data_IF_513452064883
#
_entry.id   IF_513452064883
#
_cell.length_a   1.000
_cell.length_b   1.000
_cell.length_c   1.000
_cell.angle_alpha   90.00
_cell.angle_beta   90.00
_cell.angle_gamma   90.00
#
_symmetry.space_group_name_H-M   'P 1'
#
loop_
_entity.id
_entity.type
_entity.pdbx_description
1 polymer ?
#
# COMPACT_ATOMS: atom_id res chain seq x y z
N UNK A 1 5.67 -15.87 4.78
CA UNK A 1 5.03 -15.20 5.12
C UNK A 1 5.69 -13.73 4.33
N UNK A 2 7.02 -13.61 3.49
CA UNK A 2 7.55 -13.23 3.04
C UNK A 2 7.09 -12.93 0.99
N UNK A 3 6.94 -13.64 0.76
CA UNK A 3 6.01 -13.80 -0.75
C UNK A 3 5.20 -13.32 -0.74
N UNK A 4 4.30 -13.03 0.29
CA UNK A 4 2.41 -12.98 0.42
C UNK A 4 2.52 -11.56 0.37
N UNK A 5 3.48 -10.94 1.23
CA UNK A 5 4.06 -9.18 1.66
C UNK A 5 4.21 -8.98 0.53
N UNK A 6 5.07 -9.33 0.06
CA UNK A 6 5.50 -9.02 -1.35
C UNK A 6 4.46 -8.85 -2.99
N UNK A 7 3.63 -10.05 -2.88
CA UNK A 7 1.96 -10.37 -3.35
C UNK A 7 1.71 -8.81 -3.11
N UNK A 8 1.46 -8.51 -1.79
CA UNK A 8 0.22 -7.14 -0.90
C UNK A 8 0.82 -6.10 -1.71
N UNK A 9 2.37 -6.13 -1.80
CA UNK A 9 3.27 -4.91 -1.89
C UNK A 9 3.24 -4.40 -3.47
N UNK A 10 2.87 -5.76 -3.90
CA UNK A 10 2.83 -5.52 -6.04
C UNK A 10 1.80 -5.12 -6.20
N UNK A 11 0.53 -5.59 -5.45
CA UNK A 11 -0.77 -5.51 -6.11
C UNK A 11 -1.39 -4.16 -5.59
N UNK A 12 -0.83 -3.62 -4.20
CA UNK A 12 -0.90 -2.23 -4.13
C UNK A 12 -0.03 -1.11 -5.34
N UNK A 13 1.26 -1.54 -5.49
CA UNK A 13 1.74 -0.72 -6.46
C UNK A 13 0.91 -0.98 -7.84
N UNK A 14 0.52 -1.85 -8.50
CA UNK A 14 -0.61 -1.66 -9.22
C UNK A 14 -1.20 -0.98 -9.56
N UNK A 15 -2.17 -1.65 -7.97
CA UNK A 15 -3.47 -0.63 -8.43
C UNK A 15 -3.45 1.02 -8.26
N UNK A 16 -2.46 1.32 -7.47
CA UNK A 16 -1.93 2.86 -7.43
C UNK A 16 -1.61 3.36 -8.84
N UNK A 17 -1.16 2.95 -9.42
CA UNK A 17 -0.69 3.20 -10.57
C UNK A 17 -1.69 3.27 -11.97
N UNK A 18 -2.94 2.00 -11.82
CA UNK A 18 -4.04 2.09 -12.38
C UNK A 18 -5.03 3.34 -12.06
N UNK A 19 -5.04 3.27 -10.81
CA UNK A 19 -5.75 4.77 -9.78
C UNK A 19 -5.32 5.77 -10.60
N UNK A 20 -3.49 6.38 -10.75
CA UNK A 20 -3.32 7.65 -11.05
C UNK A 20 -2.90 7.78 -12.28
N UNK A 21 -3.39 6.36 -13.65
CA UNK A 21 -3.64 6.64 -15.33
C UNK A 21 -4.81 7.08 -14.96
N UNK A 22 -5.73 6.38 -14.53
CA UNK A 22 -7.29 6.82 -14.24
C UNK A 22 -7.41 7.89 -13.73
N UNK A 23 -6.70 8.82 -12.87
CA UNK A 23 -6.60 10.19 -12.18
C UNK A 23 -6.36 11.24 -13.66
N UNK A 24 -5.48 10.91 -14.06
CA UNK A 24 -4.43 11.68 -15.52
C UNK A 24 -5.79 11.96 -16.16
N UNK A 25 -6.14 10.73 -16.74
CA UNK A 25 -6.73 10.32 -17.90
C UNK A 25 -8.92 11.11 -17.90
N UNK A 26 -8.69 10.56 -16.47
CA UNK A 26 -9.84 11.12 -16.31
C UNK A 26 -10.49 12.72 -15.69
N UNK A 27 -9.23 13.21 -16.05
CA UNK A 27 -8.90 14.98 -15.55
C UNK A 27 -9.77 15.42 -16.46
N UNK A 28 -10.63 14.94 -17.58
CA UNK A 28 -11.31 15.25 -18.39
C UNK A 28 -12.91 14.60 -18.76
N UNK A 29 -13.58 13.93 -17.79
CA UNK A 29 -14.32 13.49 -18.28
C UNK A 29 -15.11 12.84 -16.70
N UNK A 30 -15.90 13.50 -16.36
CA UNK A 30 -16.70 13.37 -14.86
C UNK A 30 -16.17 12.76 -13.72
N UNK A 31 -17.07 13.01 -12.55
CA UNK A 31 -16.54 12.89 -11.18
C UNK A 31 -17.10 11.27 -11.48
N UNK A 32 -16.14 10.51 -11.05
CA UNK A 32 -15.56 9.33 -10.89
C UNK A 32 -15.66 8.26 -9.90
N UNK A 33 -16.55 8.10 -8.99
CA UNK A 33 -17.09 7.75 -7.19
C UNK A 33 -15.51 6.25 -7.79
N UNK A 34 -15.06 5.57 -8.94
CA UNK A 34 -14.95 4.67 -9.53
C UNK A 34 -13.00 4.71 -8.99
N UNK A 35 -12.15 5.98 -8.73
CA UNK A 35 -11.47 6.13 -9.01
C UNK A 35 -10.91 6.16 -7.66
N UNK A 36 -11.57 6.60 -6.56
CA UNK A 36 -11.51 6.86 -4.97
C UNK A 36 -11.87 4.98 -4.78
N UNK A 37 -12.04 4.11 -5.35
CA UNK A 37 -11.67 2.37 -4.66
C UNK A 37 -10.52 1.81 -5.40
N UNK A 38 -9.48 2.56 -6.29
CA UNK A 38 -8.57 1.75 -6.69
C UNK A 38 -7.59 2.49 -5.54
N UNK A 39 -7.71 3.48 -5.23
CA UNK A 39 -6.97 4.23 -3.89
C UNK A 39 -7.03 3.58 -2.97
N UNK A 40 -8.29 3.45 -2.39
CA UNK A 40 -8.83 2.43 -1.22
C UNK A 40 -8.35 1.22 -1.42
N UNK A 41 -8.25 0.46 -2.37
CA UNK A 41 -7.52 -1.07 -2.67
C UNK A 41 -6.13 -0.99 -2.26
N UNK A 42 -5.34 -0.08 -2.85
CA UNK A 42 -3.69 0.19 -2.90
C UNK A 42 -3.81 0.41 -1.25
N UNK A 43 -4.48 1.30 -0.87
CA UNK A 43 -3.88 2.02 0.39
C UNK A 43 -4.23 0.49 1.84
N UNK A 44 -5.61 -0.10 1.63
CA UNK A 44 -5.89 -1.65 2.23
C UNK A 44 -4.66 -2.20 2.22
N UNK A 45 -4.27 -2.49 0.92
CA UNK A 45 -3.07 -3.82 0.55
C UNK A 45 -1.81 -3.50 1.25
N UNK A 46 -1.31 -2.41 0.83
CA UNK A 46 -0.02 -1.96 1.55
C UNK A 46 -0.24 -1.98 2.91
N UNK A 47 -1.45 -1.27 3.52
CA UNK A 47 -1.46 -1.42 5.07
C UNK A 47 -1.09 -2.91 5.62
N UNK A 48 -2.38 -4.05 5.06
CA UNK A 48 -2.03 -5.42 5.63
C UNK A 48 -0.65 -5.82 5.45
N UNK A 49 -0.08 -5.44 4.42
CA UNK A 49 1.45 -5.91 4.18
C UNK A 49 2.54 -5.19 5.41
N UNK A 50 2.44 -4.13 5.48
CA UNK A 50 3.20 -3.61 6.88
C UNK A 50 2.71 -4.15 8.06
N UNK A 51 1.80 -4.12 8.43
CA UNK A 51 1.19 -4.76 9.30
C UNK A 51 1.64 -6.51 9.76
N UNK A 52 1.71 -6.84 8.69
CA UNK A 52 2.22 -8.42 8.63
C UNK A 52 3.38 -8.77 8.84
N UNK A 53 3.94 -7.37 8.16
CA UNK A 53 5.80 -7.83 8.12
C UNK A 53 6.35 -7.54 9.26
N UNK A 54 6.31 -6.73 10.53
CA UNK A 54 6.83 -6.70 11.60
C UNK A 54 5.89 -8.15 12.84
N UNK A 55 5.01 -8.46 12.57
CA UNK A 55 3.77 -9.55 13.56
C UNK A 55 4.89 -11.02 13.07
N UNK A 56 5.44 -11.05 11.47
CA UNK A 56 5.93 -12.43 11.24
C UNK A 56 7.04 -12.16 11.56
N UNK A 57 8.18 -11.13 11.54
CA UNK A 57 9.27 -11.15 11.86
C UNK A 57 9.13 -11.19 13.20
N UNK A 58 8.63 -10.74 13.99
CA UNK A 58 8.68 -11.15 15.61
C UNK A 58 8.70 -12.35 15.99
N UNK A 59 7.38 -13.08 15.13
CA UNK A 59 7.32 -14.18 15.60
C UNK A 59 8.18 -15.49 15.04
N UNK A 60 8.42 -15.45 14.01
CA UNK A 60 9.69 -16.34 13.07
C UNK A 60 10.97 -15.86 14.03
N UNK A 61 11.70 -14.99 13.83
CA UNK A 61 12.91 -14.55 14.05
C UNK A 61 13.22 -14.20 15.85
N UNK A 62 12.46 -14.19 16.70
CA UNK A 62 12.08 -14.32 18.25
C UNK A 62 13.19 -13.27 18.62
N UNK A 63 13.45 -11.98 17.60
CA UNK A 63 14.29 -10.70 18.04
C UNK A 63 13.96 -9.90 18.96
N UNK A 64 14.63 -9.93 20.15
CA UNK A 64 15.07 -8.95 21.09
C UNK A 64 14.77 -6.78 20.78
N UNK A 65 15.59 -6.98 19.37
CA UNK A 65 15.16 -5.54 18.79
C UNK A 65 15.47 -5.91 17.42
N UNK A 66 14.30 -4.98 16.42
CA UNK A 66 14.26 -5.44 15.20
C UNK A 66 14.61 -3.69 14.56
N UNK A 67 15.65 -3.10 13.62
CA UNK A 67 15.75 -2.29 13.34
C UNK A 67 15.04 -2.09 11.50
N UNK A 68 13.48 -1.35 11.46
CA UNK A 68 13.14 -1.30 10.54
C UNK A 68 13.66 -0.85 9.31
N UNK A 69 14.11 -1.08 8.41
CA UNK A 69 14.86 -0.19 7.14
C UNK A 69 14.00 0.86 6.81
N UNK A 70 14.41 1.96 6.11
CA UNK A 70 14.02 2.99 5.20
C UNK A 70 13.12 2.32 4.62
N UNK A 71 12.90 1.16 3.64
CA UNK A 71 11.77 0.86 3.09
C UNK A 71 10.57 0.88 3.78
N UNK A 72 10.33 0.50 5.10
CA UNK A 72 9.36 0.01 5.58
C UNK A 72 8.43 1.64 6.25
N UNK A 73 9.51 2.38 6.73
CA UNK A 73 9.00 3.80 6.50
C UNK A 73 8.43 4.58 5.32
N UNK A 74 8.95 4.37 3.85
CA UNK A 74 8.66 4.89 2.86
C UNK A 74 7.32 3.85 2.82
N UNK A 75 6.70 2.40 3.07
CA UNK A 75 5.31 1.94 2.78
C UNK A 75 4.47 3.01 3.55
N UNK A 76 4.68 3.17 5.15
CA UNK A 76 3.75 3.97 5.36
C UNK A 76 3.69 5.17 5.20
N UNK A 77 4.28 5.74 4.58
CA UNK A 77 4.15 7.45 3.68
C UNK A 77 3.16 6.89 2.48
N UNK A 78 3.86 5.92 1.60
CA UNK A 78 2.93 5.50 0.54
C UNK A 78 1.67 5.47 1.02
N UNK A 79 1.18 4.81 2.41
CA UNK A 79 -0.09 4.06 2.63
C UNK A 79 -1.22 5.77 3.13
N UNK A 80 -0.38 6.49 3.75
CA UNK A 80 -1.09 7.82 3.87
C UNK A 80 -1.44 8.90 2.85
N UNK A 81 -0.46 8.51 1.53
CA UNK A 81 -0.56 8.84 0.33
C UNK A 81 -1.96 8.60 -0.06
N UNK A 82 -1.93 7.12 -0.04
CA UNK A 82 -2.93 6.36 -1.14
C UNK A 82 -4.47 6.80 -0.27
N UNK A 83 -4.12 6.82 1.54
CA UNK A 83 -5.26 7.44 1.72
C UNK A 83 -6.08 9.03 1.89
N UNK A 84 -4.93 9.45 1.75
CA UNK A 84 -4.98 11.21 1.32
C UNK A 84 -5.76 11.04 0.08
N UNK A 85 -5.49 10.31 -0.69
CA UNK A 85 -5.68 10.63 -2.33
C UNK A 85 -7.10 9.90 -2.52
N UNK A 86 -7.99 9.14 -1.76
CA UNK A 86 -8.78 8.79 -1.96
C UNK A 86 -9.74 9.00 -0.99
N UNK A 87 -9.84 10.61 -0.06
CA UNK A 87 -10.14 11.15 0.21
C UNK A 87 -10.99 12.32 -0.83
#
# INVERSE_FOLDING_TARGET
>A
WQNAVLGLMMFAASFGALAAVLSICGVLTTPLPKKIYYYHSAALSTTVALIIFPVAIEHDLKLLSHHYGTGYGLGWGGTIFFFAAAL
#
